data_IF_238342178826
#
_entry.id   IF_238342178826
#
_cell.length_a   1.000
_cell.length_b   1.000
_cell.length_c   1.000
_cell.angle_alpha   90.00
_cell.angle_beta   90.00
_cell.angle_gamma   90.00
#
_symmetry.space_group_name_H-M   'P 1'
#
loop_
_entity.id
_entity.type
_entity.pdbx_description
1 polymer ?
#
# COMPACT_ATOMS: atom_id res chain seq x y z
N UNK A 1 19.85 -7.25 -53.58
CA UNK A 1 21.36 -7.40 -52.95
C UNK A 1 20.90 -6.28 -51.56
N UNK A 2 20.57 -7.19 -50.07
CA UNK A 2 20.40 -6.40 -48.85
C UNK A 2 21.35 -6.23 -48.37
N UNK A 3 21.71 -4.83 -48.20
CA UNK A 3 23.56 -4.62 -47.35
C UNK A 3 22.60 -4.54 -46.04
N UNK A 4 22.65 -5.12 -45.04
CA UNK A 4 22.36 -5.02 -43.47
C UNK A 4 23.22 -3.93 -43.01
N UNK A 5 22.59 -3.08 -42.54
CA UNK A 5 23.18 -2.15 -41.56
C UNK A 5 23.42 -2.52 -40.22
N UNK A 6 24.94 -3.47 -39.69
CA UNK A 6 25.02 -3.45 -38.31
C UNK A 6 25.34 -2.39 -37.86
N UNK A 7 24.70 -1.37 -36.78
CA UNK A 7 24.93 -0.73 -35.98
C UNK A 7 25.89 -1.27 -34.98
N UNK A 8 27.01 -0.79 -35.15
CA UNK A 8 28.04 -0.97 -34.25
C UNK A 8 28.10 0.50 -33.13
N UNK A 9 27.42 -0.35 -31.65
CA UNK A 9 27.56 -0.06 -30.29
C UNK A 9 29.21 0.59 -30.61
N UNK A 10 29.69 1.96 -30.63
CA UNK A 10 31.17 1.87 -30.21
C UNK A 10 30.76 1.88 -28.88
N UNK A 11 31.95 1.93 -28.16
CA UNK A 11 32.37 2.16 -27.02
C UNK A 11 33.00 3.33 -26.72
N UNK A 12 32.47 4.67 -26.66
CA UNK A 12 32.95 5.73 -26.26
C UNK A 12 33.51 6.22 -25.23
N UNK A 13 34.98 6.08 -25.01
CA UNK A 13 35.99 6.30 -24.27
C UNK A 13 35.26 7.13 -23.04
N UNK A 14 35.41 6.72 -21.85
CA UNK A 14 35.02 7.87 -20.61
C UNK A 14 35.62 9.11 -20.83
N UNK A 15 34.51 10.40 -20.85
CA UNK A 15 35.39 11.88 -21.25
C UNK A 15 36.44 11.65 -19.99
N UNK A 16 36.99 12.81 -20.91
CA UNK A 16 38.70 13.13 -19.35
C UNK A 16 37.31 14.08 -18.73
N UNK A 17 38.06 14.01 -17.49
CA UNK A 17 37.58 14.80 -16.03
C UNK A 17 37.74 16.58 -16.59
N UNK A 18 38.97 16.63 -17.27
CA UNK A 18 38.95 18.38 -17.05
C UNK A 18 38.10 18.68 -18.17
N UNK A 19 37.06 18.08 -18.97
CA UNK A 19 36.66 18.26 -19.86
C UNK A 19 34.71 18.96 -18.94
N UNK A 20 34.73 18.48 -17.90
CA UNK A 20 33.75 19.00 -17.20
C UNK A 20 34.03 20.40 -16.21
N UNK A 21 35.27 20.41 -16.47
CA UNK A 21 35.25 22.07 -15.84
C UNK A 21 35.15 22.76 -16.90
N UNK A 22 35.76 22.19 -18.28
CA UNK A 22 35.45 23.27 -19.84
C UNK A 22 33.88 23.70 -19.39
N UNK A 23 33.17 22.50 -19.69
CA UNK A 23 31.85 22.80 -19.53
C UNK A 23 30.59 23.63 -18.62
N UNK A 24 31.25 23.84 -17.41
CA UNK A 24 31.03 23.84 -16.51
C UNK A 24 31.59 25.82 -16.20
N UNK A 25 32.53 25.88 -16.80
CA UNK A 25 33.00 27.50 -17.33
C UNK A 25 32.43 28.22 -18.04
N UNK A 26 31.43 27.50 -18.53
CA UNK A 26 30.66 28.09 -19.74
C UNK A 26 29.40 28.31 -19.79
N UNK A 27 28.80 27.76 -18.36
CA UNK A 27 27.69 27.28 -17.86
C UNK A 27 27.26 25.98 -18.99
N UNK A 28 27.58 25.28 -19.95
CA UNK A 28 26.94 24.23 -20.44
C UNK A 28 26.26 23.12 -19.81
N UNK A 29 25.36 23.89 -19.43
CA UNK A 29 25.19 22.10 -18.24
C UNK A 29 24.40 20.80 -18.62
N UNK A 30 23.80 21.37 -20.01
CA UNK A 30 22.87 20.15 -20.55
C UNK A 30 23.84 19.08 -21.25
N UNK A 31 25.21 20.12 -21.98
CA UNK A 31 26.01 19.15 -22.28
C UNK A 31 27.22 18.27 -21.47
N UNK A 32 26.91 19.61 -20.48
CA UNK A 32 27.98 18.56 -19.08
C UNK A 32 27.48 17.41 -18.87
N UNK A 33 25.54 17.08 -18.44
CA UNK A 33 24.56 16.40 -18.13
C UNK A 33 25.13 14.92 -19.38
N UNK A 34 25.13 15.61 -20.92
CA UNK A 34 25.09 14.89 -21.60
C UNK A 34 26.82 13.99 -21.80
N UNK A 35 27.56 15.02 -21.23
CA UNK A 35 29.15 14.18 -21.55
C UNK A 35 29.03 13.10 -20.42
N UNK A 36 28.46 13.03 -19.20
CA UNK A 36 28.67 12.61 -18.00
C UNK A 36 27.59 11.41 -17.47
N UNK A 37 26.41 11.39 -18.12
CA UNK A 37 25.31 10.80 -17.70
C UNK A 37 25.51 9.20 -18.22
N UNK A 38 26.43 8.71 -18.88
CA UNK A 38 26.48 7.45 -19.49
C UNK A 38 27.84 6.86 -18.77
N UNK A 39 28.96 8.25 -17.96
CA UNK A 39 30.22 7.69 -17.35
C UNK A 39 30.16 7.04 -16.18
N UNK A 40 30.87 5.82 -16.53
CA UNK A 40 30.89 5.10 -14.79
C UNK A 40 31.95 5.81 -14.13
N UNK A 41 31.64 5.89 -12.81
CA UNK A 41 32.52 6.85 -12.04
C UNK A 41 33.44 5.08 -11.76
N UNK A 42 33.57 4.06 -11.62
CA UNK A 42 34.78 3.52 -11.68
C UNK A 42 35.47 3.39 -12.44
N UNK A 43 35.56 3.92 -13.82
CA UNK A 43 36.45 4.24 -14.87
C UNK A 43 37.61 5.50 -14.57
N UNK A 44 37.09 6.45 -13.54
CA UNK A 44 37.81 7.18 -13.42
C UNK A 44 38.56 6.80 -11.97
N UNK A 45 39.88 7.31 -11.89
CA UNK A 45 40.72 7.26 -10.52
C UNK A 45 39.94 8.05 -9.28
N UNK A 46 40.05 7.65 -8.32
CA UNK A 46 39.27 8.41 -6.74
C UNK A 46 39.87 9.98 -6.51
N UNK A 47 41.33 10.05 -7.01
CA UNK A 47 41.94 11.75 -7.28
C UNK A 47 41.11 11.93 -8.02
N UNK A 48 40.44 11.85 -9.92
CA UNK A 48 39.64 12.73 -10.52
C UNK A 48 38.22 12.85 -10.13
N UNK A 49 37.81 11.60 -9.42
CA UNK A 49 36.45 12.01 -9.37
C UNK A 49 35.77 13.71 -8.81
N UNK A 50 36.41 13.97 -8.07
CA UNK A 50 36.28 15.62 -7.59
C UNK A 50 36.09 16.04 -8.64
N UNK A 51 37.07 16.39 -9.51
CA UNK A 51 36.95 17.32 -10.87
C UNK A 51 35.86 17.19 -12.13
N UNK A 52 35.39 15.93 -11.17
CA UNK A 52 34.13 15.69 -12.46
C UNK A 52 32.39 16.10 -11.44
N UNK A 53 32.98 15.54 -10.19
CA UNK A 53 31.94 15.79 -8.88
C UNK A 53 31.43 17.53 -9.18
N UNK A 54 32.45 18.06 -9.01
CA UNK A 54 32.19 19.54 -8.48
C UNK A 54 31.62 20.44 -9.55
N UNK A 55 32.04 20.13 -10.88
CA UNK A 55 31.29 20.78 -11.64
C UNK A 55 29.70 20.68 -11.80
N UNK A 56 29.29 19.28 -12.01
CA UNK A 56 28.32 18.82 -11.28
C UNK A 56 27.46 19.11 -10.88
N UNK A 57 27.73 19.39 -9.51
CA UNK A 57 27.48 19.96 -8.20
C UNK A 57 27.10 21.28 -8.98
N UNK A 58 27.92 21.89 -9.03
CA UNK A 58 27.90 23.67 -10.00
C UNK A 58 26.74 23.58 -10.58
N UNK A 59 26.55 22.70 -11.46
CA UNK A 59 25.12 22.68 -12.24
C UNK A 59 24.00 22.34 -11.82
N UNK A 60 24.34 21.33 -11.34
CA UNK A 60 22.67 21.14 -9.95
C UNK A 60 22.05 22.44 -9.58
N UNK A 61 23.24 22.55 -8.36
CA UNK A 61 22.86 24.25 -7.94
C UNK A 61 22.25 25.54 -8.57
N UNK A 62 23.09 25.25 -9.92
CA UNK A 62 22.84 26.67 -10.63
C UNK A 62 21.07 26.73 -11.22
N UNK A 63 21.00 25.12 -11.29
CA UNK A 63 19.58 24.71 -11.78
C UNK A 63 18.63 24.91 -11.15
N UNK A 64 18.62 24.45 -10.06
CA UNK A 64 17.73 24.00 -9.37
C UNK A 64 16.32 25.00 -8.84
N UNK A 65 16.77 26.18 -9.18
CA UNK A 65 15.32 26.85 -9.19
C UNK A 65 14.48 27.13 -10.48
N UNK A 66 15.18 26.96 -11.69
CA UNK A 66 14.86 27.27 -13.03
C UNK A 66 14.52 25.83 -13.72
N UNK A 67 15.14 25.25 -13.62
CA UNK A 67 15.17 23.20 -13.99
C UNK A 67 15.27 22.60 -13.04
N UNK A 68 14.63 22.33 -12.03
CA UNK A 68 14.71 21.03 -11.27
C UNK A 68 14.83 19.23 -11.30
N UNK A 69 14.47 19.58 -12.96
CA UNK A 69 14.71 18.47 -13.74
C UNK A 69 16.28 17.65 -14.05
N UNK A 70 16.64 19.15 -14.79
CA UNK A 70 18.34 19.23 -14.72
C UNK A 70 19.07 18.71 -13.70
N UNK A 71 18.18 19.93 -12.77
CA UNK A 71 19.22 20.18 -11.62
C UNK A 71 19.23 18.38 -10.78
N UNK A 72 18.32 17.98 -10.78
CA UNK A 72 17.93 16.17 -10.19
C UNK A 72 19.36 15.65 -10.60
N UNK A 73 19.26 15.16 -12.31
CA UNK A 73 19.84 14.67 -13.27
C UNK A 73 21.57 15.04 -12.75
N UNK A 74 21.54 16.61 -12.56
CA UNK A 74 23.02 16.81 -12.56
C UNK A 74 23.52 16.23 -10.92
N UNK A 75 22.64 16.72 -10.13
CA UNK A 75 23.18 16.42 -8.27
C UNK A 75 23.07 14.82 -8.41
N UNK A 76 22.53 13.67 -9.36
CA UNK A 76 22.33 12.46 -9.42
C UNK A 76 23.82 12.03 -9.48
N UNK A 77 24.50 12.44 -10.51
CA UNK A 77 25.21 12.08 -11.13
C UNK A 77 27.11 12.80 -10.46
N UNK A 78 26.47 13.99 -10.14
CA UNK A 78 27.15 14.43 -9.06
C UNK A 78 27.57 13.43 -7.64
N UNK A 79 26.85 12.89 -7.22
CA UNK A 79 26.69 12.47 -5.83
C UNK A 79 27.44 10.91 -6.71
N UNK A 80 27.29 10.27 -7.26
CA UNK A 80 27.66 9.13 -8.14
C UNK A 80 28.55 9.19 -8.09
N UNK A 81 29.84 10.40 -8.73
CA UNK A 81 31.02 9.96 -8.79
C UNK A 81 31.48 10.69 -7.65
N UNK A 82 31.13 11.26 -6.91
CA UNK A 82 31.78 11.94 -5.41
C UNK A 82 30.56 12.02 -4.29
N UNK A 83 30.39 11.67 -3.23
CA UNK A 83 29.32 11.82 -2.23
C UNK A 83 30.18 12.72 -1.59
N UNK A 84 29.16 14.00 -1.86
CA UNK A 84 29.70 15.82 -0.97
C UNK A 84 28.31 16.08 -0.16
N UNK A 85 28.34 16.71 0.86
CA UNK A 85 27.56 17.51 1.64
C UNK A 85 26.82 18.07 0.57
N UNK A 86 27.29 18.65 -0.24
CA UNK A 86 26.63 19.87 -1.70
C UNK A 86 25.88 19.09 -2.39
N UNK A 87 26.32 18.02 -2.60
CA UNK A 87 26.06 16.70 -3.65
C UNK A 87 24.31 16.53 -3.17
N UNK A 88 24.65 15.69 -2.17
CA UNK A 88 23.01 15.43 -1.32
C UNK A 88 22.32 16.19 -1.04
N UNK A 89 22.80 17.61 -0.74
CA UNK A 89 21.97 18.57 -0.49
C UNK A 89 21.16 18.89 -1.93
N UNK A 90 21.90 19.24 -2.55
CA UNK A 90 21.51 19.58 -3.77
C UNK A 90 20.83 18.88 -4.79
N UNK A 91 20.76 17.23 -4.61
CA UNK A 91 19.97 15.83 -4.98
C UNK A 91 18.63 16.34 -3.98
N UNK A 92 18.62 16.07 -3.12
CA UNK A 92 17.39 15.72 -2.21
C UNK A 92 16.59 17.41 -2.10
N UNK A 93 17.12 18.51 -2.25
CA UNK A 93 16.37 19.53 -2.87
C UNK A 93 15.68 19.32 -4.14
N UNK A 94 16.09 18.87 -5.15
CA UNK A 94 15.92 18.93 -6.73
C UNK A 94 14.76 17.46 -6.72
N UNK A 95 15.13 16.73 -6.19
CA UNK A 95 13.97 15.14 -5.86
C UNK A 95 12.58 16.77 -4.98
N UNK A 96 12.71 16.94 -3.79
CA UNK A 96 11.70 17.72 -3.49
C UNK A 96 10.98 18.19 -4.77
N UNK A 97 11.82 18.99 -5.21
CA UNK A 97 10.93 19.80 -6.34
C UNK A 97 10.50 19.47 -7.45
N UNK A 98 10.89 18.11 -7.76
CA UNK A 98 10.11 17.02 -8.82
C UNK A 98 9.43 15.85 -7.96
N UNK A 99 9.02 16.11 -7.13
CA UNK A 99 8.07 15.50 -6.27
C UNK A 99 8.65 14.13 -6.15
N UNK A 100 10.07 13.28 -6.11
CA UNK A 100 10.50 12.55 -6.23
C UNK A 100 11.00 12.24 -4.52
N UNK A 101 10.07 11.78 -3.91
CA UNK A 101 10.28 11.64 -2.25
C UNK A 101 10.76 11.17 -1.85
N UNK A 102 11.41 9.48 -2.02
CA UNK A 102 11.75 8.75 -1.79
C UNK A 102 13.61 8.90 -2.04
N UNK A 103 13.51 9.35 -3.25
CA UNK A 103 14.63 10.05 -3.30
C UNK A 103 15.95 10.90 -2.47
N UNK A 104 14.78 12.19 -2.54
CA UNK A 104 15.17 13.05 -1.32
C UNK A 104 14.97 12.63 0.12
N UNK A 105 14.37 11.26 0.57
CA UNK A 105 14.54 10.09 1.88
C UNK A 105 15.88 10.32 1.48
N UNK A 106 16.24 9.36 0.91
CA UNK A 106 17.50 8.71 1.04
C UNK A 106 18.62 9.54 0.28
N UNK A 107 18.72 10.65 -0.15
CA UNK A 107 20.19 11.39 0.50
C UNK A 107 20.21 12.28 1.59
N UNK A 108 19.00 12.13 1.76
CA UNK A 108 19.03 13.27 3.00
C UNK A 108 19.67 12.10 4.46
N UNK A 109 19.13 10.96 4.42
CA UNK A 109 19.94 9.82 5.36
C UNK A 109 21.25 9.77 5.26
N UNK A 110 21.46 9.31 3.68
CA UNK A 110 23.00 9.24 2.90
C UNK A 110 23.51 10.34 3.65
N UNK A 111 23.38 11.71 3.63
CA UNK A 111 23.99 12.81 3.85
C UNK A 111 24.39 12.93 5.41
N UNK A 112 23.18 12.54 6.05
CA UNK A 112 22.72 12.17 7.76
C UNK A 112 24.07 11.15 7.84
N UNK A 113 24.17 10.39 7.75
CA UNK A 113 25.33 8.80 8.06
C UNK A 113 26.58 9.38 7.48
N UNK A 114 26.67 9.77 6.42
CA UNK A 114 28.28 10.75 5.87
C UNK A 114 28.75 12.31 6.33
N UNK A 115 27.60 13.11 6.77
CA UNK A 115 27.67 13.98 7.21
C UNK A 115 27.64 14.15 8.44
N UNK A 116 27.48 13.68 9.55
CA UNK A 116 26.58 13.88 10.56
C UNK A 116 26.68 15.59 11.61
N UNK A 117 27.57 16.04 11.17
CA UNK A 117 28.23 17.62 11.77
C UNK A 117 27.32 18.70 11.00
N UNK A 118 26.69 18.10 10.16
CA UNK A 118 25.90 18.96 9.03
C UNK A 118 24.36 19.20 9.20
N UNK A 119 23.71 19.84 10.20
CA UNK A 119 22.32 19.78 10.44
C UNK A 119 21.55 20.11 9.69
N UNK A 120 21.79 20.33 8.95
CA UNK A 120 20.85 20.63 7.93
C UNK A 120 20.38 19.39 6.80
N UNK A 121 21.20 18.49 7.02
CA UNK A 121 20.09 16.97 6.48
C UNK A 121 19.37 15.96 7.41
N UNK A 122 19.83 16.40 9.05
CA UNK A 122 18.86 16.26 10.09
C UNK A 122 17.21 17.05 10.09
N UNK A 123 17.68 18.73 9.68
CA UNK A 123 16.88 19.57 9.68
C UNK A 123 15.68 19.04 8.64
N UNK A 124 16.21 18.85 7.11
CA UNK A 124 15.27 18.46 6.07
C UNK A 124 14.55 17.06 6.35
N UNK A 125 15.72 15.80 6.81
CA UNK A 125 14.94 14.89 6.86
C UNK A 125 13.81 14.96 7.94
N UNK A 126 14.10 15.18 8.88
CA UNK A 126 12.65 15.87 9.96
C UNK A 126 11.44 16.71 9.57
N UNK A 127 11.80 17.59 8.81
CA UNK A 127 10.69 18.21 8.13
C UNK A 127 10.04 17.21 7.01
N UNK A 128 10.50 16.54 6.33
CA UNK A 128 10.08 15.27 5.27
C UNK A 128 9.28 14.23 5.60
N UNK A 129 9.83 14.28 7.57
CA UNK A 129 8.79 13.34 7.88
C UNK A 129 7.60 13.98 8.88
N UNK A 130 7.77 14.90 8.64
CA UNK A 130 6.32 15.72 9.45
C UNK A 130 5.37 16.29 8.39
N UNK A 131 5.86 16.01 7.30
CA UNK A 131 5.05 16.10 6.39
C UNK A 131 4.30 14.99 5.73
N UNK A 132 4.89 13.88 5.82
CA UNK A 132 4.64 12.14 5.67
C UNK A 132 3.51 11.56 7.10
N UNK A 133 3.54 12.53 8.32
CA UNK A 133 2.73 12.66 9.25
C UNK A 133 3.85 11.50 10.47
N UNK A 134 4.95 11.32 9.91
CA UNK A 134 5.67 10.31 10.92
C UNK A 134 6.44 11.20 12.31
N UNK A 135 5.48 12.18 12.59
CA UNK A 135 5.70 12.25 14.14
C UNK A 135 6.84 12.39 15.20
N UNK A 136 6.92 10.83 15.29
CA UNK A 136 7.79 10.01 15.78
C UNK A 136 9.09 9.77 15.17
N UNK A 137 9.28 9.34 14.00
CA UNK A 137 10.83 9.20 13.45
C UNK A 137 11.40 10.94 13.10
N UNK A 138 10.42 12.07 13.02
CA UNK A 138 10.90 13.76 13.12
C UNK A 138 11.52 13.83 14.04
N UNK A 139 10.98 13.02 14.98
CA UNK A 139 11.87 13.80 16.89
C UNK A 139 12.93 12.74 17.03
N UNK A 140 12.85 11.69 16.83
CA UNK A 140 14.14 10.67 16.72
C UNK A 140 15.39 11.43 15.45
N UNK A 141 14.94 12.05 14.56
CA UNK A 141 16.15 12.66 13.60
C UNK A 141 16.06 13.80 13.54
N UNK A 142 15.52 15.13 14.40
CA UNK A 142 15.47 16.23 14.43
C UNK A 142 16.54 16.54 15.74
N UNK A 143 16.58 15.36 16.65
CA UNK A 143 17.08 15.61 17.73
C UNK A 143 18.91 15.19 17.21
N UNK A 144 19.37 14.74 16.41
CA UNK A 144 20.55 14.77 15.75
C UNK A 144 20.94 16.07 15.28
N UNK A 145 20.03 17.02 15.08
CA UNK A 145 20.68 18.29 14.67
C UNK A 145 21.66 18.71 15.54
N UNK A 146 22.90 19.28 14.87
CA UNK A 146 23.57 19.47 16.27
C UNK A 146 23.68 20.90 17.19
N UNK A 147 23.80 20.68 18.43
CA UNK A 147 22.80 22.17 19.14
C UNK A 147 23.88 23.03 18.98
N UNK A 148 24.89 23.63 18.07
CA UNK A 148 25.65 24.84 17.60
C UNK A 148 25.52 25.08 16.19
N UNK A 149 24.44 24.21 15.38
CA UNK A 149 24.36 25.10 14.35
C UNK A 149 23.53 25.52 14.34
N UNK A 150 23.43 26.02 12.73
CA UNK A 150 22.99 26.99 12.78
C UNK A 150 20.97 27.01 12.26
N UNK A 151 20.90 25.45 12.19
CA UNK A 151 19.60 24.61 11.90
C UNK A 151 18.97 24.25 13.60
N UNK A 152 20.06 24.89 14.16
CA UNK A 152 19.25 24.32 16.08
C UNK A 152 17.83 25.32 16.37
N UNK A 153 17.83 26.84 15.92
CA UNK A 153 16.96 27.10 16.13
C UNK A 153 15.52 26.19 15.56
N UNK A 154 15.39 26.26 14.63
CA UNK A 154 14.23 26.08 13.52
C UNK A 154 13.89 24.24 13.78
N UNK A 155 15.03 23.80 14.62
CA UNK A 155 15.30 22.29 14.99
C UNK A 155 14.30 21.96 16.31
N UNK A 156 14.44 23.10 16.76
CA UNK A 156 13.93 23.15 18.29
C UNK A 156 12.67 23.36 17.83
N UNK A 157 11.47 23.90 17.41
CA UNK A 157 10.40 24.64 16.50
C UNK A 157 9.54 23.00 16.55
N UNK A 158 10.62 22.90 15.26
CA UNK A 158 9.97 21.28 14.76
C UNK A 158 9.91 20.04 15.41
N UNK A 159 10.94 19.75 16.18
CA UNK A 159 10.87 19.31 17.70
C UNK A 159 9.58 19.58 18.53
N UNK A 160 9.43 20.49 19.04
CA UNK A 160 7.98 20.84 19.75
C UNK A 160 6.88 20.73 19.22
N UNK A 161 6.54 21.13 18.00
CA UNK A 161 5.25 20.72 17.23
C UNK A 161 5.42 18.97 16.85
N UNK A 162 6.57 18.04 16.33
CA UNK A 162 6.42 16.94 16.57
C UNK A 162 6.36 15.96 18.20
N UNK A 163 6.48 16.58 19.15
CA UNK A 163 6.31 16.49 20.83
C UNK A 163 4.38 16.79 20.72
N UNK A 164 4.07 17.79 20.25
CA UNK A 164 2.49 18.09 20.23
C UNK A 164 1.87 16.46 19.35
N UNK A 165 2.44 16.95 18.11
CA UNK A 165 1.59 15.50 17.32
C UNK A 165 2.02 14.10 18.31
N UNK A 166 2.64 13.75 18.87
CA UNK A 166 3.23 12.63 19.40
C UNK A 166 2.17 12.66 20.50
N UNK A 167 2.02 13.36 21.32
CA UNK A 167 1.48 13.61 22.42
C UNK A 167 -0.07 13.52 22.01
N UNK A 168 -0.74 13.85 21.00
CA UNK A 168 -1.99 13.96 20.81
C UNK A 168 -2.34 13.01 20.10
N UNK A 169 -1.89 12.22 19.23
CA UNK A 169 -1.44 10.95 18.90
C UNK A 169 -1.72 9.62 19.97
N UNK A 170 -0.61 9.56 20.84
CA UNK A 170 -0.77 8.66 22.12
C UNK A 170 -2.00 9.11 22.75
N UNK A 171 -3.12 10.55 23.02
CA UNK A 171 -3.63 10.64 23.85
C UNK A 171 -4.95 9.93 23.02
N UNK A 172 -5.45 10.43 21.62
CA UNK A 172 -5.79 9.35 20.83
C UNK A 172 -6.28 7.57 21.06
N UNK A 173 -5.33 7.22 20.69
CA UNK A 173 -4.30 6.12 21.28
C UNK A 173 -5.18 5.52 22.49
N UNK A 174 -4.72 6.28 23.35
CA UNK A 174 -4.82 6.15 24.69
C UNK A 174 -6.74 5.87 25.15
N UNK A 175 -7.19 6.52 24.36
CA UNK A 175 -8.69 7.10 24.65
C UNK A 175 -9.76 6.18 23.17
N UNK A 176 -9.14 5.67 22.07
CA UNK A 176 -9.57 4.42 21.72
C UNK A 176 -9.41 2.98 22.36
N UNK A 177 -8.15 2.77 23.19
CA UNK A 177 -8.35 1.58 23.89
C UNK A 177 -8.70 1.50 25.26
N UNK A 178 -8.99 2.71 25.41
CA UNK A 178 -10.40 2.69 26.69
C UNK A 178 -11.82 2.43 26.40
N UNK A 179 -11.90 3.06 25.23
CA UNK A 179 -13.43 2.82 24.34
C UNK A 179 -13.64 1.45 24.24
N UNK A 180 -12.18 0.42 23.33
CA UNK A 180 -12.13 -0.54 23.47
C UNK A 180 -12.33 -1.69 24.68
N UNK A 181 -12.07 -1.35 25.99
CA UNK A 181 -11.71 -1.88 27.27
C UNK A 181 -12.93 -2.08 27.63
N UNK A 182 -13.86 -0.67 27.56
CA UNK A 182 -15.40 -0.67 28.16
C UNK A 182 -16.56 -1.70 26.84
N UNK A 183 -16.08 -1.58 25.49
CA UNK A 183 -16.97 -2.79 24.75
C UNK A 183 -16.53 -3.67 24.69
N UNK A 184 -15.59 -4.32 25.75
CA UNK A 184 -15.21 -5.51 25.79
C UNK A 184 -15.40 -5.93 27.17
N UNK A 185 -16.16 -5.35 28.44
CA UNK A 185 -16.54 -5.60 30.26
C UNK A 185 -17.68 -5.47 30.21
N UNK A 186 -18.42 -6.82 30.34
CA UNK A 186 -18.68 -7.55 31.53
C UNK A 186 -19.07 -9.59 31.49
N UNK A 187 -18.29 -10.05 31.70
CA UNK A 187 -18.25 -11.61 32.27
C UNK A 187 -19.42 -11.95 33.42
N UNK A 188 -20.33 -12.52 33.01
CA UNK A 188 -21.68 -13.15 33.65
C UNK A 188 -20.82 -14.28 34.30
N UNK A 189 -21.40 -14.26 35.46
CA UNK A 189 -20.81 -15.28 36.83
C UNK A 189 -20.31 -16.71 36.08
N UNK A 190 -19.50 -17.69 36.18
CA UNK A 190 -18.94 -18.59 35.56
C UNK A 190 -17.86 -19.36 36.41
N UNK A 191 -17.89 -19.97 37.54
CA UNK A 191 -16.79 -21.03 38.40
C UNK A 191 -15.66 -20.70 37.56
N UNK A 192 -14.68 -20.65 38.37
CA UNK A 192 -13.02 -21.01 38.21
C UNK A 192 -12.83 -22.17 39.32
N UNK A 193 -12.52 -23.55 38.10
CA UNK A 193 -12.33 -24.67 38.37
C UNK A 193 -10.87 -24.52 37.67
N UNK A 194 -9.57 -24.06 38.49
CA UNK A 194 -8.10 -24.74 37.88
C UNK A 194 -8.25 -25.97 37.97
N UNK A 195 -7.67 -25.95 36.46
CA UNK A 195 -6.73 -27.48 35.62
C UNK A 195 -5.46 -27.19 35.61
N UNK A 196 -4.90 -27.84 35.84
CA UNK A 196 -3.09 -28.23 36.21
C UNK A 196 -2.90 -28.73 34.88
N UNK A 197 -1.79 -28.34 34.55
CA UNK A 197 -0.81 -28.47 33.13
C UNK A 197 -0.42 -30.01 33.09
N UNK A 198 -0.90 -30.97 32.25
CA UNK A 198 -0.18 -31.95 32.03
C UNK A 198 0.34 -31.91 30.93
N UNK A 199 1.26 -32.25 30.67
CA UNK A 199 2.06 -32.30 29.03
C UNK A 199 1.51 -33.75 28.77
N UNK A 200 1.56 -33.62 27.28
CA UNK A 200 1.86 -34.39 26.13
C UNK A 200 0.56 -34.24 25.08
N UNK A 201 0.94 -34.01 23.94
CA UNK A 201 0.67 -33.91 22.49
C UNK A 201 1.03 -33.04 21.59
N UNK A 202 1.53 -33.87 20.74
CA UNK A 202 2.21 -33.20 19.36
C UNK A 202 1.22 -32.70 18.89
N UNK A 203 1.05 -31.51 19.01
CA UNK A 203 0.11 -30.89 17.31
C UNK A 203 1.41 -30.22 17.02
N UNK A 204 1.81 -29.80 15.62
CA UNK A 204 2.75 -29.48 14.92
C UNK A 204 2.20 -28.14 14.66
N UNK A 205 3.07 -27.03 15.25
CA UNK A 205 2.30 -25.78 14.75
C UNK A 205 3.22 -25.82 13.41
N UNK A 206 2.62 -25.51 12.93
CA UNK A 206 2.71 -25.10 11.28
C UNK A 206 3.98 -23.69 11.51
N UNK A 207 5.25 -23.67 11.16
CA UNK A 207 6.02 -22.52 11.30
C UNK A 207 5.63 -21.56 10.42
N UNK A 208 5.10 -20.18 11.40
CA UNK A 208 4.60 -18.65 10.66
C UNK A 208 5.69 -18.10 10.81
N UNK A 209 7.28 -18.92 10.51
CA UNK A 209 8.33 -18.34 9.84
C UNK A 209 8.01 -18.08 8.91
N UNK A 210 8.50 -17.22 7.87
CA UNK A 210 8.40 -16.78 6.74
C UNK A 210 9.75 -17.50 6.22
N UNK A 211 9.74 -17.65 5.19
CA UNK A 211 11.16 -18.35 3.92
C UNK A 211 11.38 -16.92 3.19
N UNK A 212 12.62 -16.84 2.63
CA UNK A 212 12.38 -15.52 1.58
C UNK A 212 13.81 -15.95 0.58
N UNK A 213 13.35 -15.65 -0.80
CA UNK A 213 13.91 -16.21 -2.28
C UNK A 213 14.03 -15.59 -2.92
N UNK A 214 14.39 -15.99 -4.01
CA UNK A 214 14.05 -14.91 -5.50
C UNK A 214 13.17 -15.99 -6.16
N UNK A 215 12.33 -15.66 -7.10
CA UNK A 215 11.68 -16.61 -8.23
C UNK A 215 12.18 -16.66 -9.35
N UNK A 216 12.03 -17.92 -10.50
CA UNK A 216 12.88 -17.75 -11.73
C UNK A 216 12.44 -16.96 -12.71
N UNK A 217 11.11 -15.93 -12.36
CA UNK A 217 10.69 -14.46 -12.95
C UNK A 217 11.19 -13.75 -12.30
N UNK A 218 12.07 -13.34 -11.12
CA UNK A 218 13.10 -12.45 -10.39
C UNK A 218 12.22 -11.24 -9.83
N UNK A 219 11.23 -12.18 -9.26
CA UNK A 219 10.39 -11.29 -8.38
C UNK A 219 10.79 -12.18 -6.66
N UNK A 220 10.76 -11.24 -5.79
CA UNK A 220 11.38 -11.92 -4.88
C UNK A 220 9.80 -12.40 -3.84
N UNK A 221 10.12 -13.95 -2.91
CA UNK A 221 9.37 -14.77 -2.60
C UNK A 221 9.36 -14.60 -1.34
N UNK A 222 8.62 -14.54 -0.68
CA UNK A 222 8.46 -14.57 1.11
C UNK A 222 7.07 -15.30 1.39
N UNK A 223 7.34 -16.56 1.67
CA UNK A 223 6.31 -17.57 2.22
C UNK A 223 6.24 -17.90 3.81
N UNK A 224 5.20 -18.15 4.30
CA UNK A 224 4.62 -18.93 5.03
C UNK A 224 3.47 -20.60 5.13
N UNK A 225 3.11 -21.15 5.91
CA UNK A 225 2.08 -21.81 5.88
C UNK A 225 0.50 -21.03 5.34
N UNK A 226 -0.08 -19.81 6.09
CA UNK A 226 -0.88 -19.12 5.15
C UNK A 226 -0.80 -18.61 3.76
N UNK A 227 0.57 -17.76 3.35
CA UNK A 227 0.93 -16.96 2.33
C UNK A 227 1.59 -16.99 1.59
N UNK A 228 2.12 -17.01 0.40
CA UNK A 228 3.48 -17.02 -0.54
C UNK A 228 3.00 -15.35 -1.43
N UNK A 229 3.96 -14.14 -1.29
CA UNK A 229 4.00 -13.27 -1.16
C UNK A 229 4.69 -13.01 -1.94
N UNK A 230 4.75 -12.14 -3.50
CA UNK A 230 5.82 -12.12 -4.59
C UNK A 230 5.56 -10.75 -5.05
N UNK A 231 6.77 -10.18 -5.26
CA UNK A 231 6.87 -8.83 -5.16
C UNK A 231 8.18 -8.56 -6.14
N UNK A 232 7.98 -7.34 -7.04
CA UNK A 232 9.66 -7.33 -7.69
C UNK A 232 10.10 -6.11 -6.81
N UNK A 233 11.73 -6.62 -7.21
CA UNK A 233 12.82 -5.58 -6.30
C UNK A 233 12.96 -4.68 -6.62
N UNK A 234 12.24 -3.67 -6.90
CA UNK A 234 12.14 -2.56 -7.17
C UNK A 234 13.27 -1.49 -6.23
N UNK A 235 14.31 -1.53 -6.53
CA UNK A 235 15.23 -0.55 -6.64
C UNK A 235 15.58 -0.63 -5.11
N UNK A 236 14.75 -1.55 -3.79
CA UNK A 236 14.69 -1.12 -2.40
C UNK A 236 16.20 -1.96 -2.10
N UNK A 237 16.69 -1.24 -1.16
CA UNK A 237 17.90 -1.93 0.13
C UNK A 237 17.33 -2.83 1.13
N UNK A 238 18.21 -2.98 1.59
CA UNK A 238 17.71 -4.02 3.03
C UNK A 238 17.07 -4.00 3.64
N UNK A 239 16.85 -2.93 4.41
CA UNK A 239 16.29 -2.02 5.76
C UNK A 239 14.77 -1.72 5.13
N UNK A 240 14.70 -1.17 3.57
CA UNK A 240 13.30 -0.94 3.05
C UNK A 240 12.62 -2.20 2.73
N UNK A 241 13.37 -2.61 2.03
CA UNK A 241 13.03 -4.24 1.96
C UNK A 241 12.09 -4.79 3.10
N UNK A 242 13.06 -5.22 4.00
CA UNK A 242 12.92 -5.83 5.57
C UNK A 242 11.36 -5.03 5.92
N UNK A 243 11.25 -4.00 5.95
CA UNK A 243 10.36 -2.48 6.18
C UNK A 243 9.11 -3.03 5.53
N UNK A 244 9.29 -2.82 4.19
CA UNK A 244 7.97 -3.47 3.28
C UNK A 244 7.32 -4.45 3.24
N UNK A 245 8.58 -5.67 3.34
CA UNK A 245 8.07 -7.18 3.50
C UNK A 245 7.44 -7.18 5.00
N UNK A 246 7.55 -6.71 6.14
CA UNK A 246 6.72 -6.50 7.48
C UNK A 246 5.66 -5.99 7.27
N UNK A 247 5.43 -4.82 6.62
CA UNK A 247 4.69 -3.96 6.60
C UNK A 247 3.10 -5.01 5.79
N UNK A 248 3.66 -5.85 5.23
CA UNK A 248 3.30 -6.56 4.20
C UNK A 248 2.30 -7.85 4.85
N UNK A 249 3.34 -8.50 5.46
CA UNK A 249 2.82 -9.52 6.49
C UNK A 249 1.39 -9.14 7.73
N UNK A 250 1.91 -7.61 8.01
CA UNK A 250 1.16 -7.61 9.40
C UNK A 250 -0.18 -6.96 8.42
N UNK A 251 -0.20 -6.92 6.73
CA UNK A 251 -1.37 -6.40 6.49
C UNK A 251 -2.30 -7.55 6.10
N UNK A 252 -2.02 -8.59 5.96
CA UNK A 252 -2.17 -10.07 5.29
C UNK A 252 -2.98 -10.60 6.70
N UNK A 253 -2.06 -10.42 7.69
CA UNK A 253 -2.64 -10.94 9.09
C UNK A 253 -3.73 -10.28 9.62
N UNK A 254 -3.89 -8.81 9.34
CA UNK A 254 -4.66 -8.03 9.89
C UNK A 254 -6.16 -8.66 8.93
N UNK A 255 -5.89 -8.91 7.87
CA UNK A 255 -7.06 -9.12 6.78
C UNK A 255 -7.00 -10.65 6.96
N UNK A 256 -6.87 -11.96 7.41
CA UNK A 256 -6.89 -12.85 8.12
C UNK A 256 -7.97 -12.81 9.01
N UNK A 257 -7.16 -12.33 10.39
CA UNK A 257 -7.94 -12.06 11.19
C UNK A 257 -9.18 -11.25 11.61
N UNK A 258 -9.29 -10.49 10.50
CA UNK A 258 -10.19 -9.18 10.57
C UNK A 258 -11.38 -9.86 9.77
N UNK A 259 -11.59 -10.99 8.88
CA UNK A 259 -12.15 -11.78 7.85
C UNK A 259 -12.69 -13.27 8.70
N UNK A 260 -11.59 -13.74 10.00
CA UNK A 260 -12.24 -14.91 10.59
C UNK A 260 -12.77 -14.20 11.81
N UNK A 261 -12.86 -12.94 12.53
CA UNK A 261 -13.15 -12.26 13.46
C UNK A 261 -15.03 -11.88 12.91
N UNK A 262 -15.06 -11.34 11.25
CA UNK A 262 -16.52 -11.36 10.59
C UNK A 262 -17.07 -12.61 9.84
N UNK A 263 -16.67 -13.00 9.63
CA UNK A 263 -17.10 -14.41 8.85
C UNK A 263 -17.07 -15.69 9.90
N UNK A 264 -16.45 -16.10 10.79
CA UNK A 264 -16.27 -16.86 12.00
C UNK A 264 -15.51 -18.21 11.23
N UNK A 265 -14.84 -17.63 9.67
CA UNK A 265 -13.67 -18.72 9.46
C UNK A 265 -13.09 -18.16 8.40
N UNK A 266 -11.58 -18.18 8.31
CA UNK A 266 -10.85 -17.45 7.37
C UNK A 266 -10.36 -18.89 6.50
N UNK A 267 -9.60 -18.42 5.63
CA UNK A 267 -9.36 -19.10 4.57
C UNK A 267 -8.11 -20.01 5.41
N UNK A 268 -8.09 -21.75 5.28
CA UNK A 268 -6.70 -21.92 5.40
C UNK A 268 -5.67 -22.51 4.63
N UNK A 269 -6.07 -22.36 3.32
CA UNK A 269 -4.91 -23.16 2.00
C UNK A 269 -4.46 -21.90 1.76
N UNK A 270 -3.16 -22.19 1.76
CA UNK A 270 -1.82 -20.79 0.96
C UNK A 270 -2.57 -20.35 0.28
N UNK A 271 -2.22 -19.06 0.34
CA UNK A 271 -3.08 -18.06 -0.50
C UNK A 271 -1.22 -17.54 -1.20
N UNK A 272 -1.58 -17.69 -2.66
CA UNK A 272 -0.65 -16.23 -3.27
C UNK A 272 -0.96 -15.30 -3.40
N UNK A 273 0.06 -14.15 -3.16
CA UNK A 273 -0.32 -12.64 -3.03
C UNK A 273 0.80 -11.73 -3.72
N UNK A 274 0.10 -11.30 -5.08
CA UNK A 274 1.09 -10.67 -6.01
C UNK A 274 1.28 -8.98 -5.91
N UNK A 275 2.09 -8.47 -5.08
CA UNK A 275 2.01 -6.99 -5.30
C UNK A 275 3.19 -6.08 -6.36
N UNK A 276 1.90 -5.23 -7.38
CA UNK A 276 2.92 -5.06 -8.17
C UNK A 276 2.69 -2.99 -8.09
N UNK A 277 3.74 -2.42 -8.92
CA UNK A 277 4.06 -1.04 -9.17
C UNK A 277 2.75 -1.38 -10.08
N UNK A 278 2.15 0.00 -10.36
CA UNK A 278 1.01 0.56 -11.61
C UNK A 278 1.39 0.24 -12.82
N UNK A 279 2.84 -0.14 -12.88
CA UNK A 279 3.39 0.33 -14.31
C UNK A 279 3.46 -1.52 -14.80
N UNK A 280 3.61 -1.97 -14.03
CA UNK A 280 3.82 -3.47 -13.50
C UNK A 280 2.77 -4.25 -13.80
N UNK A 281 1.75 -3.78 -13.15
CA UNK A 281 0.36 -4.21 -13.14
C UNK A 281 -0.25 -3.30 -14.91
N UNK A 282 -0.17 -2.60 -14.69
CA UNK A 282 -0.34 -2.13 -16.25
C UNK A 282 0.30 -3.25 -17.58
N UNK A 283 1.26 -3.43 -17.25
CA UNK A 283 2.26 -3.97 -17.92
C UNK A 283 2.19 -5.61 -18.02
N UNK A 284 1.47 -6.28 -17.64
CA UNK A 284 1.05 -7.78 -17.14
C UNK A 284 -0.99 -7.46 -17.20
N UNK A 285 -1.56 -6.75 -16.90
CA UNK A 285 -2.82 -6.64 -17.20
C UNK A 285 -3.86 -5.63 -18.23
N UNK A 286 -2.75 -5.00 -18.48
CA UNK A 286 -2.85 -4.26 -19.51
C UNK A 286 -3.66 -2.59 -18.71
N UNK A 287 -3.44 -0.86 -19.59
CA UNK A 287 -3.35 -0.25 -19.13
C UNK A 287 -4.72 0.37 -18.85
N UNK A 288 -5.65 0.04 -19.26
CA UNK A 288 -6.91 0.42 -19.56
C UNK A 288 -7.44 -0.05 -17.96
N UNK A 289 -7.27 -1.90 -17.89
CA UNK A 289 -7.85 -2.38 -16.53
C UNK A 289 -6.75 -1.75 -15.64
N UNK A 290 -5.68 -1.51 -15.33
CA UNK A 290 -4.94 -1.01 -14.62
C UNK A 290 -5.39 0.47 -13.89
N UNK A 291 -6.23 0.67 -14.65
CA UNK A 291 -6.58 2.68 -14.30
C UNK A 291 -7.95 2.54 -13.75
N UNK A 292 -8.79 0.94 -13.57
CA UNK A 292 -10.20 0.99 -13.21
C UNK A 292 -9.82 -0.29 -12.07
N UNK A 293 -9.06 -0.95 -12.13
CA UNK A 293 -9.14 -1.78 -10.51
C UNK A 293 -7.47 -2.02 -9.81
N UNK A 294 -7.89 -1.90 -8.32
CA UNK A 294 -6.90 -1.56 -7.73
C UNK A 294 -6.13 -2.97 -7.13
N UNK A 295 -7.34 -3.63 -7.03
CA UNK A 295 -7.16 -5.49 -6.49
C UNK A 295 -7.39 -6.32 -7.60
N UNK A 296 -7.02 -7.38 -7.81
CA UNK A 296 -8.12 -8.75 -8.23
C UNK A 296 -7.64 -10.32 -7.45
N UNK A 297 -8.60 -11.14 -7.10
CA UNK A 297 -8.43 -12.36 -6.61
C UNK A 297 -8.78 -13.21 -8.21
N UNK A 298 -7.87 -13.80 -8.53
CA UNK A 298 -8.03 -15.08 -9.35
C UNK A 298 -7.10 -16.23 -9.25
N UNK A 299 -7.27 -17.45 -9.88
CA UNK A 299 -6.57 -18.02 -10.26
C UNK A 299 -5.90 -18.63 -8.54
N UNK A 300 -6.81 -18.75 -7.44
CA UNK A 300 -5.57 -18.75 -5.94
C UNK A 300 -5.01 -17.99 -6.21
N UNK A 301 -4.82 -16.27 -6.35
CA UNK A 301 -3.60 -15.41 -6.05
C UNK A 301 -4.73 -14.16 -5.94
N UNK A 302 -4.34 -13.41 -4.97
CA UNK A 302 -4.43 -11.96 -5.02
C UNK A 302 -3.29 -10.94 -5.90
N UNK A 303 -3.68 -10.29 -6.54
CA UNK A 303 -2.86 -8.92 -7.36
C UNK A 303 -3.32 -8.23 -7.51
N UNK A 304 -2.22 -7.28 -6.27
CA UNK A 304 -2.57 -5.67 -5.65
C UNK A 304 -1.93 -4.98 -6.64
N UNK A 305 -2.47 -3.61 -7.24
CA UNK A 305 -1.91 -2.63 -7.98
C UNK A 305 -1.88 -1.37 -7.63
N UNK A 306 -0.61 -0.75 -7.59
CA UNK A 306 -0.28 0.42 -7.34
C UNK A 306 -0.16 0.24 -5.65
N UNK A 307 0.70 -1.32 -5.48
CA UNK A 307 1.38 -1.30 -3.74
C UNK A 307 2.54 -1.51 -3.63
N UNK A 308 3.41 -0.65 -4.54
CA UNK A 308 4.65 -0.14 -4.02
C UNK A 308 4.78 0.06 -2.92
N UNK A 309 3.82 1.07 -2.65
CA UNK A 309 3.62 0.93 -1.10
C UNK A 309 2.67 0.49 -0.56
N UNK A 310 2.36 0.25 0.89
CA UNK A 310 1.17 0.05 1.90
C UNK A 310 0.54 1.02 2.56
N UNK A 311 -0.29 1.88 1.92
CA UNK A 311 -1.41 3.00 2.69
C UNK A 311 -2.56 2.13 2.86
N UNK A 312 -3.52 2.77 3.83
CA UNK A 312 -4.10 2.52 4.32
C UNK A 312 -5.85 2.21 3.54
N UNK A 313 -5.56 2.62 1.98
CA UNK A 313 -6.48 2.24 0.66
C UNK A 313 -5.95 0.76 0.38
N UNK A 314 -4.79 0.80 0.34
CA UNK A 314 -4.07 -0.55 -0.29
C UNK A 314 -4.43 -1.55 0.62
N UNK A 315 -4.43 -1.26 1.98
CA UNK A 315 -4.72 -2.13 2.78
C UNK A 315 -6.43 -2.81 3.36
N UNK A 316 -6.95 -1.59 2.69
CA UNK A 316 -8.36 -1.93 2.63
C UNK A 316 -9.18 -2.84 1.01
N UNK A 317 -8.46 -2.43 0.44
CA UNK A 317 -8.31 -3.44 -1.11
C UNK A 317 -7.83 -4.50 -0.89
N UNK A 318 -6.54 -4.72 -0.19
CA UNK A 318 -6.26 -6.28 0.14
C UNK A 318 -7.19 -7.19 0.71
N UNK A 319 -7.75 -6.20 2.38
CA UNK A 319 -9.09 -7.36 2.45
C UNK A 319 -9.95 -7.37 1.93
N UNK A 320 -10.54 -6.99 0.85
CA UNK A 320 -11.56 -7.13 -0.31
C UNK A 320 -11.23 -8.03 -0.69
N UNK A 321 -9.49 -8.00 -1.17
CA UNK A 321 -9.63 -9.10 -2.04
C UNK A 321 -9.23 -10.52 -1.43
N UNK A 322 -8.79 -10.07 -0.28
CA UNK A 322 -9.17 -11.48 0.59
C UNK A 322 -10.09 -11.89 0.97
N UNK A 323 -11.44 -11.35 1.06
CA UNK A 323 -12.73 -12.22 1.16
C UNK A 323 -13.32 -12.61 -0.23
N UNK A 324 -12.42 -12.28 -1.29
CA UNK A 324 -12.60 -12.91 -2.28
C UNK A 324 -12.46 -14.43 -2.42
N UNK A 325 -10.82 -14.74 -1.71
CA UNK A 325 -10.34 -15.38 -1.64
C UNK A 325 -10.54 -16.46 -0.56
N UNK A 326 -11.06 -15.94 0.48
CA UNK A 326 -11.77 -16.88 1.80
C UNK A 326 -13.13 -17.48 1.43
N UNK A 327 -14.26 -16.70 0.56
CA UNK A 327 -15.07 -17.42 0.21
C UNK A 327 -15.41 -18.20 -0.92
N UNK A 328 -13.73 -18.50 -1.53
CA UNK A 328 -13.71 -19.50 -2.56
C UNK A 328 -13.36 -20.43 -2.25
N UNK A 329 -12.97 -20.58 -0.71
CA UNK A 329 -12.59 -21.63 0.02
C UNK A 329 -13.66 -22.08 0.71
N UNK A 330 -14.51 -21.22 1.19
CA UNK A 330 -15.35 -21.47 2.27
C UNK A 330 -16.98 -22.24 1.78
N UNK A 331 -16.85 -21.84 0.78
CA UNK A 331 -18.07 -21.93 -0.39
C UNK A 331 -17.79 -23.60 -1.20
N UNK A 332 -18.54 -24.36 -1.00
CA UNK A 332 -18.50 -26.07 -1.76
C UNK A 332 -18.23 -25.46 -2.91
N UNK A 333 -18.50 -25.08 -3.96
CA UNK A 333 -19.32 -24.75 -5.43
C UNK A 333 -17.95 -23.42 -5.42
N UNK A 334 -17.42 -23.48 -4.90
CA UNK A 334 -16.25 -22.01 -5.29
C UNK A 334 -16.73 -20.67 -5.39
N UNK A 335 -15.46 -19.85 -5.55
CA UNK A 335 -16.79 -18.08 -5.18
C UNK A 335 -17.52 -17.99 -6.42
N UNK A 336 -17.02 -18.30 -7.77
CA UNK A 336 -18.07 -18.18 -8.58
C UNK A 336 -19.29 -18.96 -8.76
N UNK A 337 -19.85 -19.87 -7.76
CA UNK A 337 -21.01 -20.20 -7.15
C UNK A 337 -21.95 -19.36 -6.82
N UNK A 338 -21.65 -18.53 -6.12
CA UNK A 338 -22.28 -17.60 -5.55
C UNK A 338 -23.15 -16.22 -7.06
N UNK A 339 -23.69 -15.41 -6.98
CA UNK A 339 -23.96 -13.69 -7.70
C UNK A 339 -23.06 -13.29 -7.53
N UNK A 340 -22.65 -12.44 -8.25
CA UNK A 340 -21.64 -11.28 -8.69
C UNK A 340 -21.56 -10.53 -7.55
N UNK A 341 -23.19 -9.95 -7.54
CA UNK A 341 -23.20 -8.74 -6.67
C UNK A 341 -22.99 -9.37 -5.19
N UNK A 342 -23.23 -10.29 -4.69
CA UNK A 342 -23.47 -11.18 -3.56
C UNK A 342 -21.71 -11.12 -3.04
N UNK A 343 -20.92 -11.29 -3.73
CA UNK A 343 -19.81 -11.85 -3.94
C UNK A 343 -19.01 -10.83 -3.11
N UNK A 344 -19.16 -9.85 -4.58
CA UNK A 344 -18.47 -8.36 -4.40
C UNK A 344 -18.87 -7.34 -3.13
N UNK A 345 -20.08 -7.89 -2.74
CA UNK A 345 -21.15 -6.46 -1.97
C UNK A 345 -20.60 -7.46 -0.26
N UNK A 346 -20.29 -8.68 -0.34
CA UNK A 346 -19.32 -9.06 1.14
C UNK A 346 -18.33 -8.33 1.05
N UNK A 347 -17.24 -8.57 0.38
CA UNK A 347 -15.84 -7.87 0.22
C UNK A 347 -15.95 -6.27 0.48
N UNK A 348 -16.84 -5.61 -0.14
CA UNK A 348 -17.35 -4.37 0.21
C UNK A 348 -17.86 -4.01 1.67
N UNK A 349 -18.53 -4.83 2.20
CA UNK A 349 -19.08 -5.01 3.83
C UNK A 349 -17.76 -5.02 4.35
N UNK A 350 -17.22 -6.08 4.29
CA UNK A 350 -16.05 -6.53 4.94
C UNK A 350 -15.26 -5.01 5.11
N UNK A 351 -14.85 -4.85 3.70
CA UNK A 351 -13.83 -3.40 3.75
C UNK A 351 -14.62 -2.46 4.45
N UNK A 352 -15.71 -1.51 3.90
CA UNK A 352 -16.05 -0.76 5.31
C UNK A 352 -15.91 -1.04 6.72
N UNK A 353 -16.67 -1.72 7.14
CA UNK A 353 -15.69 -2.12 8.31
C UNK A 353 -14.50 -2.36 8.88
N UNK A 354 -13.68 -2.88 8.19
CA UNK A 354 -11.96 -2.76 8.10
C UNK A 354 -11.91 -0.89 8.34
N UNK A 355 -12.70 -0.38 7.18
CA UNK A 355 -12.51 1.34 7.63
C UNK A 355 -13.12 1.67 9.29
N UNK A 356 -13.68 1.16 9.64
CA UNK A 356 -14.52 1.41 11.21
C UNK A 356 -15.70 2.37 10.45
N UNK A 357 -16.12 1.82 9.29
CA UNK A 357 -17.47 2.01 8.96
C UNK A 357 -18.89 0.97 8.87
N UNK A 358 -19.83 1.53 9.63
CA UNK A 358 -20.97 0.87 10.05
C UNK A 358 -21.89 1.07 8.53
N UNK A 359 -21.43 1.39 7.53
CA UNK A 359 -22.10 1.38 5.79
C UNK A 359 -21.32 2.38 4.97
N UNK A 360 -22.03 2.43 3.99
CA UNK A 360 -21.31 3.26 3.14
C UNK A 360 -20.50 4.43 3.33
N UNK A 361 -19.51 4.85 2.55
CA UNK A 361 -18.74 6.42 2.99
C UNK A 361 -19.49 7.47 3.15
N UNK A 362 -19.94 8.46 3.50
CA UNK A 362 -20.67 9.45 3.55
C UNK A 362 -21.16 9.89 1.85
N UNK A 363 -20.63 10.50 1.25
CA UNK A 363 -20.71 10.89 -0.33
C UNK A 363 -21.69 9.51 -0.85
N UNK A 364 -20.73 8.49 -0.72
CA UNK A 364 -22.14 7.06 -1.54
C UNK A 364 -22.87 7.30 -1.05
N UNK A 365 -23.55 7.03 0.56
CA UNK A 365 -24.44 6.68 1.07
C UNK A 365 -25.98 8.36 1.03
N UNK A 366 -25.56 9.35 0.71
CA UNK A 366 -26.32 10.25 0.21
C UNK A 366 -26.73 10.13 -0.96
N UNK A 367 -25.95 9.86 -1.65
CA UNK A 367 -26.03 9.62 -3.39
C UNK A 367 -27.02 8.59 -3.25
N UNK A 368 -26.73 7.12 -2.60
CA UNK A 368 -28.03 6.10 -2.67
C UNK A 368 -29.09 6.43 -1.92
N UNK A 369 -28.99 7.15 -1.01
CA UNK A 369 -30.47 8.01 -0.03
C UNK A 369 -31.11 8.18 -1.18
N UNK A 370 -30.50 9.41 -2.15
CA UNK A 370 -31.25 10.08 -3.07
C UNK A 370 -31.91 9.00 -4.20
N UNK A 371 -31.16 7.78 -4.72
CA UNK A 371 -31.87 6.72 -5.32
C UNK A 371 -33.00 6.37 -5.00
N UNK A 372 -33.05 5.92 -3.84
CA UNK A 372 -33.65 5.28 -2.93
C UNK A 372 -34.59 5.70 -3.17
N UNK A 373 -35.31 7.17 -2.78
CA UNK A 373 -36.68 7.76 -2.63
C UNK A 373 -37.40 7.87 -3.94
N UNK A 374 -35.89 7.91 -4.92
CA UNK A 374 -37.14 7.93 -6.34
C UNK A 374 -37.47 6.45 -6.64
N UNK A 375 -36.79 5.44 -5.66
CA UNK A 375 -36.61 4.13 -6.19
C UNK A 375 -36.00 3.71 -7.41
N UNK A 376 -35.11 4.24 -7.85
CA UNK A 376 -34.19 4.28 -8.54
C UNK A 376 -32.78 3.64 -7.96
N UNK A 377 -32.75 3.33 -6.89
CA UNK A 377 -31.52 1.58 -6.79
C UNK A 377 -31.52 0.56 -7.65
N UNK A 378 -30.31 0.20 -7.98
CA UNK A 378 -30.56 -1.19 -8.71
C UNK A 378 -31.20 -2.33 -7.70
N UNK A 379 -31.82 -2.93 -8.91
CA UNK A 379 -32.49 -4.67 -8.16
C UNK A 379 -31.32 -5.59 -7.89
N UNK A 380 -31.42 -6.60 -7.13
CA UNK A 380 -30.59 -7.27 -7.11
C UNK A 380 -30.88 -8.67 -7.83
N UNK A 381 -31.87 -8.59 -8.13
CA UNK A 381 -32.55 -9.75 -9.84
C UNK A 381 -31.88 -8.80 -10.77
N UNK A 382 -31.47 -7.49 -10.75
CA UNK A 382 -31.15 -7.51 -12.32
C UNK A 382 -29.34 -7.75 -11.90
N UNK A 383 -29.01 -7.15 -11.19
CA UNK A 383 -27.47 -7.53 -10.45
C UNK A 383 -27.18 -9.01 -10.74
N UNK A 384 -28.08 -9.84 -10.48
CA UNK A 384 -28.06 -11.63 -10.31
C UNK A 384 -27.72 -12.44 -11.63
N UNK A 385 -27.73 -11.21 -13.02
CA UNK A 385 -27.46 -11.22 -14.36
C UNK A 385 -26.44 -10.54 -14.79
N UNK A 386 -26.22 -9.30 -14.30
CA UNK A 386 -25.18 -8.19 -14.83
C UNK A 386 -24.52 -7.91 -13.57
N UNK A 387 -22.86 -8.08 -13.68
CA UNK A 387 -21.94 -7.80 -12.81
C UNK A 387 -21.97 -6.15 -12.57
N UNK A 388 -21.89 -5.78 -11.46
CA UNK A 388 -21.99 -4.45 -10.94
C UNK A 388 -20.91 -3.64 -11.53
N UNK A 389 -20.24 -4.06 -11.67
CA UNK A 389 -18.38 -3.36 -12.37
C UNK A 389 -19.13 -2.74 -13.77
N UNK A 390 -20.13 -3.58 -14.01
CA UNK A 390 -20.71 -3.28 -16.21
C UNK A 390 -22.64 -2.40 -16.08
N UNK A 391 -22.83 -1.96 -14.20
CA UNK A 391 -24.00 -1.11 -14.31
C UNK A 391 -23.56 0.50 -14.49
N UNK A 392 -24.68 1.23 -15.18
CA UNK A 392 -24.09 2.71 -15.31
C UNK A 392 -23.74 3.62 -14.12
N UNK A 393 -23.93 2.91 -12.90
CA UNK A 393 -23.42 3.34 -11.90
C UNK A 393 -23.09 2.55 -10.84
N UNK A 394 -21.25 1.93 -11.24
CA UNK A 394 -20.81 0.83 -10.21
C UNK A 394 -20.96 0.84 -9.18
N UNK A 395 -20.68 2.23 -8.32
CA UNK A 395 -20.17 2.90 -7.07
C UNK A 395 -21.99 2.46 -5.98
N UNK A 396 -22.98 2.66 -6.88
CA UNK A 396 -24.00 2.72 -6.34
C UNK A 396 -24.53 1.14 -6.41
N UNK A 397 -24.15 0.05 -7.70
CA UNK A 397 -24.02 -1.47 -7.43
C UNK A 397 -23.92 -2.04 -6.14
N UNK A 398 -22.43 -1.55 -6.47
CA UNK A 398 -21.43 -2.15 -5.45
C UNK A 398 -22.25 -1.32 -3.71
N UNK A 399 -22.40 -0.62 -3.47
CA UNK A 399 -23.08 -0.08 -2.06
C UNK A 399 -24.37 -0.46 -1.76
N UNK A 400 -24.57 -1.14 -3.36
CA UNK A 400 -26.59 -1.23 -3.00
C UNK A 400 -26.20 -3.16 -2.32
N UNK A 401 -25.11 -3.84 -2.97
CA UNK A 401 -24.97 -4.82 -3.05
C UNK A 401 -24.38 -5.05 -0.92
N UNK A 402 -23.40 -4.52 -1.36
CA UNK A 402 -22.91 -4.16 0.30
C UNK A 402 -23.88 -3.80 1.64
N UNK A 403 -24.50 -3.11 0.97
CA UNK A 403 -26.30 -2.51 2.21
C UNK A 403 -26.86 -4.02 1.75
N UNK A 404 -27.09 -4.49 1.05
CA UNK A 404 -28.11 -6.17 0.94
C UNK A 404 -27.17 -7.27 2.29
N UNK A 405 -25.56 -7.00 1.65
CA UNK A 405 -25.60 -8.39 2.71
C UNK A 405 -25.19 -7.70 3.85
N UNK A 406 -24.88 -6.55 4.44
CA UNK A 406 -25.15 -5.68 5.93
C UNK A 406 -26.61 -6.04 6.22
N UNK A 407 -27.60 -6.17 5.63
CA UNK A 407 -29.27 -6.27 6.36
C UNK A 407 -29.01 -8.22 6.40
N UNK A 408 -28.07 -9.02 5.57
CA UNK A 408 -28.53 -10.81 5.87
C UNK A 408 -27.39 -10.40 6.73
N UNK A 409 -26.44 -9.80 7.44
CA UNK A 409 -25.66 -9.91 8.89
C UNK A 409 -26.85 -9.52 9.89
N UNK A 410 -27.10 -8.37 9.87
CA UNK A 410 -27.91 -7.36 10.52
C UNK A 410 -29.46 -9.42 11.20
N UNK A 411 -29.94 -9.59 10.02
CA UNK A 411 -31.19 -10.48 10.16
C UNK A 411 -30.25 -11.59 10.74
N UNK A 412 -29.37 -12.11 11.32
CA UNK A 412 -28.98 -13.66 11.20
C UNK A 412 -27.51 -13.69 11.91
N UNK A 413 -26.99 -12.76 12.37
CA UNK A 413 -25.06 -11.94 12.98
C UNK A 413 -24.49 -13.11 11.55
N UNK A 414 -23.37 -13.26 11.71
CA UNK A 414 -22.49 -13.89 10.93
C UNK A 414 -22.57 -15.53 11.11
N UNK A 415 -22.76 -16.44 12.10
CA UNK A 415 -23.06 -17.67 11.85
C UNK A 415 -24.33 -17.87 10.83
N UNK A 416 -25.16 -17.33 10.91
CA UNK A 416 -26.01 -17.38 9.66
C UNK A 416 -25.58 -16.85 8.57
N UNK A 417 -25.03 -16.19 8.45
CA UNK A 417 -24.47 -15.70 7.25
C UNK A 417 -23.63 -16.75 6.75
N UNK A 418 -22.41 -17.40 7.47
CA UNK A 418 -21.40 -18.36 6.86
C UNK A 418 -22.55 -19.55 6.38
N UNK A 419 -23.42 -20.09 6.86
CA UNK A 419 -24.10 -21.32 6.66
C UNK A 419 -25.27 -20.64 5.62
N UNK A 420 -25.54 -19.52 5.03
CA UNK A 420 -26.19 -19.17 3.51
C UNK A 420 -25.07 -18.94 2.72
N UNK A 421 -23.92 -18.50 2.77
CA UNK A 421 -22.48 -18.73 1.94
C UNK A 421 -22.75 -20.09 1.42
N UNK A 422 -22.39 -21.25 2.31
CA UNK A 422 -22.17 -22.36 2.22
C UNK A 422 -23.60 -23.44 1.44
N UNK A 423 -24.98 -22.88 1.99
CA UNK A 423 -25.74 -23.44 1.40
C UNK A 423 -25.70 -23.30 -0.13
N UNK A 424 -25.76 -21.42 -0.54
CA UNK A 424 -25.86 -20.88 -1.64
C UNK A 424 -24.88 -21.35 -2.40
N UNK A 425 -23.55 -21.99 -1.82
CA UNK A 425 -22.59 -22.75 -2.39
C UNK A 425 -22.90 -24.19 -3.20
N UNK A 426 -23.87 -25.06 -2.62
CA UNK A 426 -23.96 -26.32 -1.96
C UNK A 426 -25.11 -26.99 -3.11
N UNK A 427 -25.45 -26.31 -3.91
CA UNK A 427 -26.18 -26.38 -5.41
C UNK A 427 -27.85 -26.14 -5.28
N UNK A 428 -28.42 -25.44 -4.05
CA UNK A 428 -29.29 -24.79 -3.99
C UNK A 428 -29.36 -23.51 -5.05
N UNK A 429 -30.33 -22.97 -5.56
CA UNK A 429 -30.04 -21.65 -6.48
C UNK A 429 -29.74 -20.77 -4.80
N UNK A 430 -29.02 -19.60 -5.68
CA UNK A 430 -29.11 -18.31 -4.35
C UNK A 430 -30.39 -17.89 -3.68
N UNK A 431 -31.74 -18.37 -4.77
CA UNK A 431 -32.57 -17.35 -3.86
C UNK A 431 -33.63 -18.71 -3.14
N UNK A 432 -33.54 -19.80 -3.43
CA UNK A 432 -33.59 -20.82 -2.35
C UNK A 432 -33.00 -20.99 -1.31
N UNK A 433 -31.93 -20.61 -1.26
CA UNK A 433 -30.74 -20.47 -0.38
C UNK A 433 -31.32 -19.22 0.72
N UNK A 434 -31.72 -18.10 0.32
CA UNK A 434 -32.07 -16.97 0.98
C UNK A 434 -33.26 -17.35 1.35
N UNK A 435 -34.22 -17.56 0.43
CA UNK A 435 -35.66 -18.26 1.17
C UNK A 435 -35.39 -18.97 2.23
N UNK A 436 -34.71 -20.39 2.29
CA UNK A 436 -34.86 -21.01 3.14
C UNK A 436 -33.95 -20.47 4.84
N UNK A 437 -32.81 -19.55 4.29
CA UNK A 437 -32.34 -19.06 5.56
C UNK A 437 -32.98 -18.18 6.53
N UNK A 438 -32.95 -16.93 5.39
CA UNK A 438 -33.49 -15.84 6.25
C UNK A 438 -35.10 -15.58 5.72
N UNK A 439 -36.24 -15.96 5.00
CA UNK A 439 -37.30 -16.33 4.35
C UNK A 439 -37.70 -14.87 4.03
N UNK A 440 -37.04 -14.83 2.74
CA UNK A 440 -36.74 -13.34 2.12
C UNK A 440 -36.87 -14.18 0.72
N UNK A 441 -37.06 -13.51 -0.51
CA UNK A 441 -36.26 -13.29 -1.75
C UNK A 441 -35.75 -12.00 -2.00
N UNK A 442 -35.37 -11.43 -3.49
CA UNK A 442 -34.62 -10.97 -3.94
C UNK A 442 -35.42 -9.11 -3.38
N UNK A 443 -36.63 -8.98 -3.77
CA UNK A 443 -37.76 -8.22 -3.67
C UNK A 443 -37.39 -7.48 -2.80
N UNK A 444 -37.95 -8.80 -1.12
CA UNK A 444 -37.68 -8.93 0.03
C UNK A 444 -36.43 -7.89 0.77
N UNK A 445 -35.39 -8.38 0.22
CA UNK A 445 -34.03 -7.83 0.73
C UNK A 445 -33.89 -6.55 -0.12
N UNK A 446 -34.13 -6.34 -1.55
CA UNK A 446 -34.10 -5.01 -1.95
C UNK A 446 -35.10 -3.96 -1.40
N UNK A 447 -36.15 -4.07 -0.77
CA UNK A 447 -37.03 -3.28 0.05
C UNK A 447 -36.51 -3.13 1.68
N UNK A 448 -35.57 -4.32 2.52
CA UNK A 448 -34.54 -4.09 3.23
C UNK A 448 -33.63 -3.29 3.25
N UNK A 449 -32.96 -2.66 2.09
CA UNK A 449 -32.05 -2.20 1.69
C UNK A 449 -32.76 -0.68 1.77
N UNK A 450 -33.41 -0.57 0.83
CA UNK A 450 -34.02 0.84 0.21
C UNK A 450 -34.85 1.31 2.29
N UNK A 451 -35.07 0.29 3.18
CA UNK A 451 -35.70 0.72 4.87
C UNK A 451 -34.61 1.07 5.27
N UNK A 452 -33.42 0.67 5.10
CA UNK A 452 -32.46 0.88 5.44
C UNK A 452 -31.57 2.32 5.70
N UNK A 453 -31.75 2.58 3.97
CA UNK A 453 -31.02 3.90 3.61
C UNK A 453 -31.99 4.89 4.58
N UNK A 454 -33.10 4.82 4.39
CA UNK A 454 -34.77 5.91 4.75
C UNK A 454 -34.20 6.58 6.47
N UNK A 455 -33.57 5.15 7.08
CA UNK A 455 -33.47 5.74 8.76
C UNK A 455 -34.64 5.58 9.22
N UNK A 456 -35.61 4.85 8.35
CA UNK A 456 -36.59 4.34 9.45
C UNK A 456 -36.26 2.45 9.72
#
# INVERSE_FOLDING_TARGET
MNTPLIALLLLAAAPPAQKAKELAAHKEWEELYLAFAAADPSAYPEAQRPSVAAPLLKGCEALLPEDAVMAYSLGERAVAFQETAGGLRCLARAALKTDQRSAAEDALKKGLEHFPKDGAFALELGRLQLADQDSEGALATLQKVPAKSKEASEAKKLLQLARSRVSEEGAARREAERLEQRMNGEPGSGDTRQARATSGGEVRSASLSYESGVGKDGMRVRQNSRFAIRYFNSDRDFGQRAEYEGKVVSALDEAYDFTQRTLGKARERQLNVVLYTRDEFATHLGPSYAAAVAGLYSDNAIRMNDAAELTQATKATLVHEYVHAAVDELCPGGGGALPRWFNEGLAEYIEWRYLGLDGPPRGLRDAMRGRAKQGLLPKLSDMDSKAPITMSQPEIAYGTSAMAVRELVRLGGQEKLLAFIQRAGGGQSFQEALQATYEKDFAGLDQAVRAALSGR
#
